data_IF_812206828985
#
_entry.id   IF_812206828985
#
_cell.length_a   1.000
_cell.length_b   1.000
_cell.length_c   1.000
_cell.angle_alpha   90.00
_cell.angle_beta   90.00
_cell.angle_gamma   90.00
#
_symmetry.space_group_name_H-M   'P 1'
#
loop_
_entity.id
_entity.type
_entity.pdbx_description
1 polymer ?
#
# COMPACT_ATOMS: atom_id res chain seq x y z
N UNK A 1 1.26 14.18 -30.12
CA UNK A 1 0.24 14.78 -29.13
C UNK A 1 -0.45 14.05 -28.12
N UNK A 2 0.43 13.84 -27.05
CA UNK A 2 0.09 11.93 -26.10
C UNK A 2 -1.12 12.89 -25.31
N UNK A 3 -2.22 12.54 -25.33
CA UNK A 3 -3.54 12.12 -24.44
C UNK A 3 -2.88 12.06 -23.29
N UNK A 4 -2.36 12.89 -22.77
CA UNK A 4 -2.73 12.98 -20.72
C UNK A 4 -4.07 11.82 -20.24
N UNK A 5 -4.04 10.79 -20.20
CA UNK A 5 -5.12 9.86 -19.76
C UNK A 5 -5.51 10.60 -18.39
N UNK A 6 -6.87 11.27 -18.47
CA UNK A 6 -7.40 11.81 -17.18
C UNK A 6 -7.53 10.53 -16.56
N UNK A 7 -7.02 10.31 -15.98
CA UNK A 7 -6.61 9.41 -14.36
C UNK A 7 -8.15 10.02 -13.35
N UNK A 8 -8.50 8.62 -13.73
CA UNK A 8 -10.33 8.49 -13.14
C UNK A 8 -10.14 9.45 -11.35
N UNK A 9 -10.28 10.73 -11.54
CA UNK A 9 -10.83 11.46 -10.59
C UNK A 9 -11.55 11.08 -9.43
N UNK A 10 -12.12 10.11 -9.57
CA UNK A 10 -13.24 9.59 -8.29
C UNK A 10 -12.26 8.56 -7.51
N UNK A 11 -11.12 7.92 -8.50
CA UNK A 11 -9.73 7.03 -7.55
C UNK A 11 -9.13 7.69 -6.70
N UNK A 12 -8.59 9.01 -7.26
CA UNK A 12 -7.75 9.98 -6.46
C UNK A 12 -8.36 10.87 -5.65
N UNK A 13 -9.68 11.31 -5.31
CA UNK A 13 -10.81 11.99 -4.89
C UNK A 13 -11.01 10.85 -3.37
N UNK A 14 -11.12 9.55 -3.51
CA UNK A 14 -11.11 8.60 -2.87
C UNK A 14 -9.96 8.31 -2.12
N UNK A 15 -8.70 8.44 -2.69
CA UNK A 15 -7.81 8.16 -2.01
C UNK A 15 -7.71 9.20 -1.23
N UNK A 16 -7.95 10.37 -1.43
CA UNK A 16 -7.66 11.76 -0.84
C UNK A 16 -8.40 12.28 0.81
N UNK A 17 -9.30 10.97 0.68
CA UNK A 17 -10.26 10.69 2.10
C UNK A 17 -10.23 9.46 2.73
N UNK A 18 -9.30 8.78 2.31
CA UNK A 18 -8.61 7.49 2.95
C UNK A 18 -10.01 6.41 3.19
N UNK A 19 -10.31 6.84 1.44
CA UNK A 19 -11.25 5.53 1.22
C UNK A 19 -10.48 4.37 0.29
N UNK A 20 -11.35 3.30 0.07
CA UNK A 20 -9.96 2.16 -0.44
C UNK A 20 -10.26 2.37 -1.99
N UNK A 21 -9.30 2.37 -2.86
CA UNK A 21 -9.97 2.34 -4.35
C UNK A 21 -9.76 0.43 -5.07
N UNK A 22 -10.30 0.49 -5.92
CA UNK A 22 -9.72 -1.13 -6.72
C UNK A 22 -8.88 -0.55 -7.70
N UNK A 23 -7.95 -1.22 -7.56
CA UNK A 23 -6.62 -1.16 -8.61
C UNK A 23 -6.35 -2.53 -9.32
N UNK A 24 -6.57 -2.45 -10.51
CA UNK A 24 -6.64 -4.11 -11.02
C UNK A 24 -7.51 -5.59 -10.19
N UNK A 25 -6.48 -6.25 -9.81
CA UNK A 25 -6.97 -7.42 -8.87
C UNK A 25 -6.54 -7.66 -7.21
N UNK A 26 -6.31 -5.62 -6.87
CA UNK A 26 -5.88 -5.27 -5.39
C UNK A 26 -7.07 -4.18 -5.01
N UNK A 27 -7.25 -4.31 -3.33
CA UNK A 27 -7.86 -3.38 -3.21
C UNK A 27 -6.67 -2.12 -2.13
N UNK A 28 -6.75 -0.72 -2.61
CA UNK A 28 -5.44 -0.01 -2.53
C UNK A 28 -6.14 1.18 -1.12
N UNK A 29 -5.42 1.35 -0.45
CA UNK A 29 -5.47 2.40 0.80
C UNK A 29 -4.04 3.27 0.65
N UNK A 30 -4.54 4.46 1.08
CA UNK A 30 -2.91 5.56 0.96
C UNK A 30 -2.71 4.65 2.77
N UNK A 31 -1.08 4.40 2.61
CA UNK A 31 -0.60 4.49 4.02
C UNK A 31 -0.56 5.29 5.41
N UNK A 32 -0.77 6.79 4.40
CA UNK A 32 -0.60 8.08 5.19
C UNK A 32 -2.29 7.72 6.13
N UNK A 33 -2.93 7.65 5.48
CA UNK A 33 -4.75 7.72 6.04
C UNK A 33 -5.44 6.71 6.30
N UNK A 34 -4.64 5.40 6.19
CA UNK A 34 -5.26 4.14 6.17
C UNK A 34 -5.91 4.13 8.01
N UNK A 35 -7.17 4.06 7.82
CA UNK A 35 -7.56 3.96 9.50
C UNK A 35 -8.05 2.31 10.02
N UNK A 36 -8.14 1.97 11.08
CA UNK A 36 -8.69 0.56 11.50
C UNK A 36 -9.94 0.05 10.81
N UNK A 37 -10.47 1.11 10.36
CA UNK A 37 -11.86 0.70 9.62
C UNK A 37 -11.85 0.58 7.96
N UNK A 38 -10.50 0.87 7.45
CA UNK A 38 -10.26 1.04 6.43
C UNK A 38 -9.24 -0.13 6.33
N UNK A 39 -8.61 -0.43 7.03
CA UNK A 39 -7.80 -1.63 7.13
C UNK A 39 -8.75 -3.06 7.47
N UNK A 40 -9.52 -2.93 8.44
CA UNK A 40 -10.15 -3.84 8.44
C UNK A 40 -11.35 -4.74 7.30
N UNK A 41 -11.53 -3.39 6.63
CA UNK A 41 -12.20 -3.47 5.75
C UNK A 41 -11.75 -4.56 4.43
N UNK A 42 -10.04 -4.05 4.39
CA UNK A 42 -8.76 -4.71 3.21
C UNK A 42 -9.00 -6.17 4.02
N UNK A 43 -8.91 -5.93 5.28
CA UNK A 43 -8.44 -7.88 5.71
C UNK A 43 -9.54 -8.24 5.71
N UNK A 44 -10.93 -8.13 5.48
CA UNK A 44 -12.71 -8.48 5.78
C UNK A 44 -12.65 -8.83 3.75
N UNK A 45 -12.14 -8.50 2.79
CA UNK A 45 -12.98 -8.59 1.37
C UNK A 45 -11.41 -9.01 0.44
N UNK A 46 -10.36 -8.88 1.29
CA UNK A 46 -9.20 -9.64 0.48
C UNK A 46 -8.33 -10.98 1.19
N UNK A 47 -7.37 -11.14 0.41
CA UNK A 47 -6.47 -12.15 1.16
C UNK A 47 -6.35 -11.85 2.22
N UNK A 48 -6.35 -11.08 2.86
CA UNK A 48 -6.11 -10.21 4.39
C UNK A 48 -4.22 -10.27 4.16
N UNK A 49 -3.86 -10.44 3.04
CA UNK A 49 -2.08 -10.25 3.14
C UNK A 49 -1.70 -9.12 2.96
N UNK A 50 -1.70 -8.26 3.84
CA UNK A 50 -1.33 -6.79 3.70
C UNK A 50 0.05 -6.34 3.63
N UNK A 51 -0.05 -6.20 1.91
CA UNK A 51 1.58 -5.40 1.76
C UNK A 51 1.76 -3.81 1.77
N UNK A 52 2.86 -3.40 1.84
CA UNK A 52 2.48 -2.16 1.77
C UNK A 52 3.50 -1.37 0.65
N UNK A 53 3.49 -1.25 -0.22
CA UNK A 53 4.49 -0.57 -1.36
C UNK A 53 4.78 0.77 -0.96
N UNK A 54 6.51 1.01 -1.23
CA UNK A 54 7.41 1.95 -0.55
C UNK A 54 8.09 2.27 -2.05
N UNK A 55 8.96 3.02 -2.08
CA UNK A 55 9.96 3.65 -3.01
C UNK A 55 11.10 3.36 -2.15
N UNK A 56 12.24 2.82 -2.82
CA UNK A 56 13.36 2.40 -2.72
C UNK A 56 13.99 3.08 -1.56
N UNK A 57 13.86 4.80 -1.43
CA UNK A 57 14.45 5.26 -0.68
C UNK A 57 14.06 5.55 0.25
N UNK A 58 13.25 5.17 0.46
CA UNK A 58 11.97 5.04 2.16
C UNK A 58 12.76 3.35 2.74
N UNK A 59 12.55 2.42 1.97
CA UNK A 59 13.08 0.94 2.06
C UNK A 59 14.39 1.55 2.85
N UNK A 60 15.31 2.51 2.18
CA UNK A 60 16.73 2.55 2.40
C UNK A 60 16.43 3.38 3.92
N UNK A 61 15.69 4.42 4.28
CA UNK A 61 16.09 5.34 5.02
C UNK A 61 15.52 4.68 6.34
N UNK A 62 14.61 3.66 6.62
CA UNK A 62 13.48 2.76 7.42
C UNK A 62 14.88 1.62 7.23
N UNK A 63 16.21 1.23 6.86
CA UNK A 63 17.13 0.13 6.89
C UNK A 63 16.09 -1.25 6.21
N UNK A 64 14.91 -0.94 5.82
CA UNK A 64 14.49 -2.38 5.92
C UNK A 64 14.79 -3.05 4.72
N UNK A 65 15.67 -4.67 4.76
CA UNK A 65 16.47 -4.95 3.84
C UNK A 65 15.39 -5.85 2.65
N UNK A 66 15.69 -5.98 1.36
CA UNK A 66 14.98 -6.61 0.75
C UNK A 66 15.34 -7.90 0.74
N UNK A 67 14.08 -8.75 0.72
CA UNK A 67 14.49 -9.88 0.77
C UNK A 67 14.84 -10.59 -0.61
N UNK A 68 15.99 -11.90 -0.87
CA UNK A 68 16.11 -12.26 -2.12
C UNK A 68 14.50 -12.65 -3.06
N UNK A 69 14.53 -12.57 -4.45
CA UNK A 69 13.90 -12.61 -5.35
C UNK A 69 14.59 -13.40 -6.60
N UNK A 70 13.82 -14.86 -7.16
CA UNK A 70 14.17 -15.46 -8.19
C UNK A 70 13.37 -15.26 -9.26
N UNK A 71 12.49 -14.27 -9.27
CA UNK A 71 11.71 -14.15 -10.14
C UNK A 71 11.72 -11.88 -10.04
N UNK A 72 11.52 -11.68 -11.66
CA UNK A 72 11.65 -9.98 -11.77
C UNK A 72 9.80 -9.51 -11.72
N UNK A 73 9.52 -10.48 -12.21
CA UNK A 73 8.20 -10.26 -12.35
C UNK A 73 7.41 -9.39 -11.30
N UNK A 74 7.45 -10.38 -10.16
CA UNK A 74 6.66 -10.16 -8.59
C UNK A 74 7.74 -8.94 -8.40
N UNK A 75 6.62 -7.75 -7.45
CA UNK A 75 7.44 -7.24 -6.76
C UNK A 75 8.10 -7.36 -5.71
N UNK A 76 9.70 -6.77 -5.35
CA UNK A 76 10.31 -8.04 -4.29
C UNK A 76 9.70 -7.24 -2.99
N UNK A 77 9.93 -8.59 -2.29
CA UNK A 77 9.21 -8.35 -0.83
C UNK A 77 10.53 -7.82 0.11
N UNK A 78 10.15 -7.05 1.37
CA UNK A 78 10.93 -6.39 2.15
C UNK A 78 10.83 -7.62 3.63
N UNK A 79 11.68 -7.27 4.75
CA UNK A 79 11.23 -8.24 5.51
C UNK A 79 10.21 -7.21 6.47
N UNK A 80 9.58 -7.87 7.01
CA UNK A 80 7.97 -7.95 7.42
C UNK A 80 8.51 -6.65 9.11
N UNK A 81 7.08 -6.01 9.00
CA UNK A 81 7.54 -4.66 10.52
C UNK A 81 6.11 -4.60 10.84
N UNK A 82 6.21 -4.70 11.93
CA UNK A 82 5.46 -4.06 12.93
C UNK A 82 5.67 -2.06 13.43
N UNK A 83 4.98 -1.69 14.24
CA UNK A 83 5.06 -0.50 14.78
C UNK A 83 5.75 -0.70 16.47
N UNK A 84 6.81 -0.46 16.48
CA UNK A 84 7.62 -0.58 17.79
C UNK A 84 6.47 -0.03 19.07
N UNK A 85 5.51 1.13 18.94
CA UNK A 85 4.99 1.65 19.96
C UNK A 85 3.28 1.60 19.18
N UNK A 86 2.74 1.49 20.42
CA UNK A 86 1.34 1.86 20.21
C UNK A 86 0.37 0.87 19.72
N UNK A 87 1.26 -0.53 19.37
CA UNK A 87 1.06 -2.29 18.84
C UNK A 87 0.88 -2.55 19.69
N UNK A 88 0.22 -4.18 19.74
CA UNK A 88 -0.08 -5.13 20.52
C UNK A 88 0.91 -6.73 19.98
N UNK A 89 -0.38 -7.41 19.71
CA UNK A 89 0.68 -8.37 18.98
C UNK A 89 0.82 -8.32 17.49
N UNK A 90 0.66 -6.73 16.97
CA UNK A 90 1.14 -6.59 15.46
C UNK A 90 -0.23 -6.97 14.75
N UNK A 91 -0.91 -7.82 14.65
CA UNK A 91 -1.69 -8.57 13.61
C UNK A 91 -3.27 -7.91 13.70
N UNK A 92 -3.36 -7.26 14.69
CA UNK A 92 -5.13 -6.76 14.45
C UNK A 92 -5.21 -5.45 13.29
N UNK A 93 -6.30 -5.43 13.29
CA UNK A 93 -6.61 -4.47 11.94
C UNK A 93 -6.05 -2.73 12.56
N UNK A 94 -5.81 -2.38 13.81
CA UNK A 94 -5.82 -1.44 14.63
C UNK A 94 -4.43 -1.55 14.14
N UNK A 95 -3.30 -2.23 14.92
CA UNK A 95 -1.95 -2.09 14.89
C UNK A 95 -1.45 -1.95 13.55
N UNK A 96 -1.82 -2.85 12.45
CA UNK A 96 -1.55 -3.15 11.02
C UNK A 96 -1.78 -1.77 10.54
N UNK A 97 -2.83 -0.95 10.43
CA UNK A 97 -2.93 0.59 10.18
C UNK A 97 -2.30 1.61 10.67
N UNK A 98 -1.69 1.04 12.14
CA UNK A 98 -0.68 2.01 12.38
C UNK A 98 0.71 1.70 11.81
N UNK A 99 0.87 0.54 12.13
CA UNK A 99 2.04 0.03 11.16
C UNK A 99 2.49 1.09 9.67
N UNK A 100 1.06 0.92 8.71
CA UNK A 100 1.35 1.22 7.57
C UNK A 100 1.50 2.80 7.97
N UNK A 101 0.89 3.49 8.61
CA UNK A 101 1.36 5.45 8.75
C UNK A 101 2.65 5.38 8.90
N UNK A 102 3.19 4.48 10.29
CA UNK A 102 4.69 4.45 10.44
C UNK A 102 5.36 4.37 9.33
N UNK A 103 5.26 3.76 8.66
CA UNK A 103 5.89 3.37 7.18
C UNK A 103 5.92 4.29 6.22
N UNK A 104 4.79 5.13 6.11
CA UNK A 104 4.51 6.44 5.26
C UNK A 104 5.20 7.53 5.79
N UNK A 105 5.20 7.54 7.36
CA UNK A 105 5.02 8.99 8.22
C UNK A 105 6.94 9.66 7.96
N UNK A 106 6.96 10.97 7.51
CA UNK A 106 8.03 10.81 7.02
C UNK A 106 9.27 11.17 7.99
N UNK A 107 8.80 11.75 9.53
CA UNK A 107 9.96 11.69 10.66
C UNK A 107 10.20 10.10 11.30
N UNK A 108 9.86 8.97 10.53
CA UNK A 108 10.05 7.40 10.98
C UNK A 108 11.14 7.50 10.53
N UNK A 109 11.79 6.71 11.88
CA UNK A 109 13.43 5.87 11.38
C UNK A 109 13.13 4.81 11.54
N UNK A 110 14.03 3.82 11.75
CA UNK A 110 14.35 2.57 11.69
C UNK A 110 14.31 1.79 13.28
N UNK A 111 14.54 2.51 14.14
CA UNK A 111 14.07 2.11 15.48
C UNK A 111 12.31 2.29 15.93
N UNK A 112 11.83 2.89 15.45
CA UNK A 112 9.95 3.03 15.39
C UNK A 112 9.25 1.50 14.54
N UNK A 113 10.11 0.67 13.87
CA UNK A 113 9.99 -0.18 13.90
C UNK A 113 10.31 -2.01 14.14
N UNK A 114 9.72 -2.65 14.45
CA UNK A 114 10.49 -3.70 15.13
C UNK A 114 9.95 -4.85 13.92
N UNK A 115 11.02 -5.86 14.11
CA UNK A 115 11.37 -6.92 12.63
C UNK A 115 12.02 -8.23 13.27
N UNK A 116 10.99 -9.65 12.90
CA UNK A 116 10.28 -9.50 12.21
C UNK A 116 8.60 -8.28 12.36
N UNK A 117 7.23 -8.43 11.43
CA UNK A 117 5.84 -7.94 12.13
C UNK A 117 5.16 -8.83 11.17
N UNK A 118 3.70 -7.74 10.98
CA UNK A 118 2.83 -8.92 10.56
C UNK A 118 2.42 -7.73 8.99
N UNK A 119 2.85 -6.74 8.90
CA UNK A 119 2.79 -5.70 7.56
C UNK A 119 4.07 -5.80 6.98
N UNK A 120 3.65 -6.74 5.08
CA UNK A 120 5.18 -6.54 5.13
C UNK A 120 5.02 -5.30 3.57
N UNK A 121 6.45 -5.22 3.78
CA UNK A 121 6.67 -3.64 3.06
C UNK A 121 6.89 -4.70 1.71
N UNK A 122 6.73 -3.86 0.37
CA UNK A 122 7.20 -4.12 -0.97
C UNK A 122 7.91 -2.91 -1.85
N UNK A 123 8.59 -3.61 -2.45
CA UNK A 123 9.48 -2.26 -3.31
C UNK A 123 8.34 -1.93 -4.27
N UNK A 124 7.92 -0.84 -4.61
CA UNK A 124 7.52 -0.10 -5.99
C UNK A 124 8.93 0.12 -6.91
N UNK A 125 8.74 -0.63 -8.01
CA UNK A 125 10.44 -0.13 -8.25
C UNK A 125 10.36 0.40 -9.74
N UNK A 126 11.51 1.56 -9.54
CA UNK A 126 11.46 2.66 -10.24
C UNK A 126 11.64 2.26 -11.77
N UNK A 127 10.74 2.86 -12.47
CA UNK A 127 10.37 2.70 -14.22
C UNK A 127 9.21 1.37 -14.66
N UNK A 128 9.05 0.71 -13.50
CA UNK A 128 7.81 -0.17 -13.80
C UNK A 128 6.65 0.10 -13.67
N UNK A 129 5.13 -0.71 -14.47
CA UNK A 129 4.10 -0.11 -14.14
C UNK A 129 3.08 -1.07 -13.61
N UNK A 130 3.67 -2.04 -12.75
CA UNK A 130 2.97 -3.10 -12.11
C UNK A 130 2.04 -2.62 -10.78
N UNK A 131 1.18 -3.34 -10.19
CA UNK A 131 0.05 -3.49 -9.16
C UNK A 131 0.70 -1.85 -7.81
N UNK A 132 1.82 -1.86 -7.44
CA UNK A 132 2.95 -1.81 -6.51
C UNK A 132 3.45 -0.72 -7.13
N UNK A 133 3.61 -0.10 -7.92
CA UNK A 133 3.98 0.92 -8.62
C UNK A 133 3.00 1.87 -8.75
N UNK A 134 1.74 1.48 -9.26
CA UNK A 134 0.95 2.40 -9.90
C UNK A 134 0.02 2.72 -8.55
N UNK A 135 -0.04 2.16 -7.31
CA UNK A 135 -0.82 1.95 -5.90
C UNK A 135 -0.10 3.42 -5.45
N UNK A 136 1.84 3.46 -5.88
CA UNK A 136 2.11 4.30 -4.97
C UNK A 136 2.19 5.69 -6.14
N UNK A 137 2.19 5.58 -7.59
CA UNK A 137 1.99 7.12 -7.84
C UNK A 137 0.34 7.12 -7.66
N UNK A 138 -0.49 6.59 -7.54
CA UNK A 138 -2.04 7.07 -7.04
C UNK A 138 -1.50 7.77 -5.86
N UNK A 139 -1.04 7.14 -5.09
CA UNK A 139 -1.01 7.97 -3.81
C UNK A 139 -0.28 9.30 -3.81
N UNK A 140 0.81 9.05 -4.85
CA UNK A 140 1.49 10.62 -5.02
C UNK A 140 0.69 11.59 -5.65
N UNK A 141 -0.50 11.19 -6.96
CA UNK A 141 -1.00 11.94 -7.57
C UNK A 141 -2.24 12.50 -7.01
N UNK A 142 -2.88 11.72 -5.83
CA UNK A 142 -3.44 12.58 -4.81
C UNK A 142 -2.98 13.54 -4.11
N UNK A 143 -1.65 14.05 -4.19
CA UNK A 143 -0.71 14.73 -2.85
C UNK A 143 -0.86 14.10 -1.88
N UNK A 144 -0.46 12.41 -1.78
CA UNK A 144 -0.49 11.95 -0.34
C UNK A 144 1.18 11.77 0.00
N UNK A 145 1.50 10.99 0.75
CA UNK A 145 2.74 10.50 1.05
C UNK A 145 3.03 9.23 0.01
N UNK A 146 3.98 8.89 -0.22
CA UNK A 146 4.06 7.86 -1.18
C UNK A 146 4.61 6.56 -0.98
N UNK A 147 3.60 5.75 -0.82
CA UNK A 147 2.96 4.97 0.52
C UNK A 147 1.74 4.30 0.13
N UNK A 148 1.42 2.61 -0.51
CA UNK A 148 -0.05 2.53 -0.45
C UNK A 148 -0.25 1.05 0.24
N UNK A 149 -1.02 1.26 1.07
CA UNK A 149 -1.74 -0.54 1.26
C UNK A 149 -2.23 -1.28 0.50
N UNK A 150 -1.94 -2.46 0.68
CA UNK A 150 -2.89 -3.01 -0.78
C UNK A 150 -2.83 -5.00 -0.24
N UNK A 151 -3.81 -5.11 -0.76
CA UNK A 151 -4.10 -6.64 -0.92
C UNK A 151 -4.64 -7.21 -1.61
N UNK A 152 -4.31 -8.30 -2.34
CA UNK A 152 -4.97 -9.67 -3.52
C UNK A 152 -6.31 -9.38 -3.07
N UNK A 153 -6.97 -9.93 -4.50
CA UNK A 153 -8.56 -9.83 -4.12
C UNK A 153 -8.81 -11.13 -4.56
N UNK A 154 -9.66 -12.18 -3.86
CA UNK A 154 -9.63 -13.72 -4.52
C UNK A 154 -10.53 -14.06 -4.89
N UNK A 155 -11.78 -13.13 -4.87
CA UNK A 155 -13.23 -13.53 -5.44
C UNK A 155 -14.15 -12.02 -5.53
N UNK A 156 -14.84 -12.33 -6.21
CA UNK A 156 -15.91 -10.69 -6.57
C UNK A 156 -16.56 -10.97 -5.12
N UNK A 157 -16.28 -9.92 -4.36
CA UNK A 157 -16.99 -9.82 -2.56
C UNK A 157 -17.82 -8.59 -3.65
N UNK A 158 -19.53 -8.56 -3.87
CA UNK A 158 -20.08 -7.61 -3.41
C UNK A 158 -20.25 -6.53 -2.70
N UNK A 159 -18.97 -6.04 -1.90
CA UNK A 159 -18.54 -4.75 -0.83
C UNK A 159 -17.60 -3.91 -1.71
N UNK A 160 -16.99 -4.66 -2.62
CA UNK A 160 -15.74 -4.31 -3.46
C UNK A 160 -16.70 -3.79 -4.71
N UNK A 161 -17.90 -3.76 -5.23
CA UNK A 161 -18.37 -3.47 -6.47
C UNK A 161 -18.85 -1.95 -6.66
N UNK A 162 -18.41 -1.16 -5.62
CA UNK A 162 -18.79 0.08 -5.18
C UNK A 162 -17.83 1.35 -5.47
N UNK A 163 -16.17 0.36 -5.43
CA UNK A 163 -15.17 1.07 -5.20
C UNK A 163 -14.83 1.81 -6.37
N UNK A 164 -13.97 2.75 -7.07
CA UNK A 164 -13.33 3.83 -7.86
C UNK A 164 -12.52 2.44 -8.61
N UNK A 165 -12.60 2.46 -9.62
CA UNK A 165 -11.89 1.32 -10.32
C UNK A 165 -10.96 2.06 -11.26
N UNK A 166 -9.14 1.80 -11.15
CA UNK A 166 -8.61 2.30 -12.14
C UNK A 166 -8.03 0.94 -12.71
N UNK A 167 -7.42 0.85 -13.57
CA UNK A 167 -6.26 -0.06 -13.46
C UNK A 167 -4.61 0.28 -13.93
N UNK A 168 -3.51 -0.46 -13.36
CA UNK A 168 -1.99 0.10 -13.25
C UNK A 168 -2.20 0.67 -15.00
N UNK A 169 -2.39 0.46 -15.87
CA UNK A 169 -2.32 0.86 -17.03
C UNK A 169 -2.43 2.50 -17.31
N UNK A 170 -3.40 2.68 -16.58
CA UNK A 170 -4.26 4.04 -16.85
C UNK A 170 -3.67 5.17 -15.39
N UNK A 171 -2.64 4.45 -14.38
CA UNK A 171 -2.07 5.05 -14.27
C UNK A 171 -0.92 6.08 -14.30
N UNK A 172 -0.21 5.62 -15.60
CA UNK A 172 1.17 6.29 -16.32
C UNK A 172 0.64 6.89 -17.08
#
# INVERSE_FOLDING_TARGET
MSLIADLDVGALAALSRGEPVRLDDCVVLSAELVTTASMAFLIRYTSGFACVALPRERLRALRIPLLPADDTDCPPFAVSVDAADGTTTGISAHDRALTARTLAAPATTWTDLTRPGHVVPILARPGCTGVAEAAVELCRRAGLAAAAVLAAVESDEPALAGLPRVSAAEVF
#
